data_IF_958115994795
#
_entry.id   IF_958115994795
#
_cell.length_a   1.000
_cell.length_b   1.000
_cell.length_c   1.000
_cell.angle_alpha   90.00
_cell.angle_beta   90.00
_cell.angle_gamma   90.00
#
_symmetry.space_group_name_H-M   'P 1'
#
loop_
_entity.id
_entity.type
_entity.pdbx_description
1 polymer ?
#
# COMPACT_ATOMS: atom_id res chain seq x y z
N UNK A 1 -40.00 -0.78 20.10
CA UNK A 1 -38.86 -1.79 19.51
C UNK A 1 -39.91 -2.52 18.84
N UNK A 2 -40.46 -2.68 17.02
CA UNK A 2 -41.35 -2.81 16.21
C UNK A 2 -41.21 -3.98 15.18
N UNK A 3 -40.23 -4.95 15.86
CA UNK A 3 -39.66 -6.23 14.34
C UNK A 3 -41.36 -6.93 15.03
N UNK A 4 -41.80 -7.96 14.15
CA UNK A 4 -42.47 -8.45 14.20
C UNK A 4 -42.35 -9.63 14.80
N UNK A 5 -43.05 -10.50 15.52
CA UNK A 5 -43.58 -11.28 16.45
C UNK A 5 -42.34 -12.71 15.86
N UNK A 6 -42.60 -12.90 14.86
CA UNK A 6 -41.46 -13.86 13.70
C UNK A 6 -40.24 -13.69 14.01
N UNK A 7 -40.12 -12.51 13.24
CA UNK A 7 -38.72 -11.76 13.66
C UNK A 7 -38.25 -12.02 14.35
N UNK A 8 -38.47 -11.43 15.61
CA UNK A 8 -38.24 -10.91 17.31
C UNK A 8 -37.35 -12.18 17.51
N UNK A 9 -38.96 -13.10 17.48
CA UNK A 9 -38.09 -14.98 17.78
C UNK A 9 -37.16 -15.52 17.30
N UNK A 10 -36.92 -15.10 15.97
CA UNK A 10 -35.74 -15.91 14.95
C UNK A 10 -34.89 -15.18 15.20
N UNK A 11 -35.07 -13.74 15.19
CA UNK A 11 -33.10 -13.23 15.36
C UNK A 11 -33.18 -13.32 16.87
N UNK A 12 -33.91 -13.60 17.98
CA UNK A 12 -33.22 -14.44 19.33
C UNK A 12 -32.81 -15.32 19.34
N UNK A 13 -33.22 -16.28 18.57
CA UNK A 13 -32.63 -17.80 18.75
C UNK A 13 -31.16 -17.76 17.80
N UNK A 14 -31.70 -16.88 17.29
CA UNK A 14 -29.92 -16.84 16.13
C UNK A 14 -28.73 -16.56 17.33
N UNK A 15 -29.46 -15.18 17.82
CA UNK A 15 -28.23 -14.60 18.72
C UNK A 15 -28.32 -14.95 19.96
N UNK A 16 -28.93 -16.12 20.57
CA UNK A 16 -28.73 -17.19 21.14
C UNK A 16 -27.30 -18.44 21.07
N UNK A 17 -26.74 -18.11 19.62
CA UNK A 17 -25.83 -19.33 19.19
C UNK A 17 -24.67 -18.53 19.33
N UNK A 18 -23.10 -19.17 19.49
CA UNK A 18 -22.00 -18.30 20.13
C UNK A 18 -21.65 -18.16 18.27
N UNK A 19 -21.96 -16.83 17.62
CA UNK A 19 -21.78 -16.11 16.93
C UNK A 19 -20.34 -15.63 16.37
N UNK A 20 -19.73 -16.00 15.22
CA UNK A 20 -18.41 -14.91 14.77
C UNK A 20 -18.44 -13.85 14.69
N UNK A 21 -19.97 -13.42 13.58
CA UNK A 21 -19.86 -12.47 12.32
C UNK A 21 -21.62 -11.92 12.05
N UNK A 22 -21.60 -11.06 11.97
CA UNK A 22 -23.44 -10.60 11.52
C UNK A 22 -23.21 -9.55 10.28
N UNK A 23 -23.60 -10.01 9.23
CA UNK A 23 -23.99 -9.24 7.99
C UNK A 23 -25.51 -8.84 7.12
N UNK A 24 -25.92 -8.12 7.11
CA UNK A 24 -26.75 -7.81 6.57
C UNK A 24 -26.95 -7.36 5.11
N UNK A 25 -28.17 -7.80 4.64
CA UNK A 25 -28.57 -7.88 3.18
C UNK A 25 -29.58 -6.83 2.86
N UNK A 26 -29.53 -5.82 2.60
CA UNK A 26 -30.39 -4.65 2.85
C UNK A 26 -31.44 -4.88 2.05
N UNK A 27 -31.01 -5.64 0.57
CA UNK A 27 -31.92 -5.26 -0.71
C UNK A 27 -32.73 -6.98 -0.69
N UNK A 28 -32.67 -7.50 -0.03
CA UNK A 28 -32.88 -9.14 0.09
C UNK A 28 -33.69 -9.40 2.03
N UNK A 29 -33.42 -8.22 2.30
CA UNK A 29 -33.98 -8.41 3.83
C UNK A 29 -33.32 -9.06 4.36
N UNK A 30 -32.12 -9.54 4.86
CA UNK A 30 -32.05 -10.73 5.12
C UNK A 30 -30.78 -10.54 6.12
N UNK A 31 -30.82 -11.08 7.21
CA UNK A 31 -29.63 -10.82 8.13
C UNK A 31 -28.94 -12.75 8.11
N UNK A 32 -27.74 -12.49 7.50
CA UNK A 32 -26.52 -13.76 8.09
C UNK A 32 -25.78 -13.81 8.89
N UNK A 33 -25.68 -14.75 9.60
CA UNK A 33 -24.26 -15.03 10.86
C UNK A 33 -23.58 -15.92 10.55
N UNK A 34 -22.47 -15.76 10.75
CA UNK A 34 -20.99 -16.64 10.71
C UNK A 34 -21.46 -17.32 12.30
N UNK A 35 -20.86 -18.77 12.18
CA UNK A 35 -20.91 -19.90 13.34
C UNK A 35 -20.06 -20.83 13.03
N UNK A 36 -19.56 -21.66 14.12
CA UNK A 36 -18.61 -22.66 14.06
C UNK A 36 -19.33 -23.63 13.41
N UNK A 37 -20.50 -23.90 12.93
CA UNK A 37 -21.27 -24.99 12.73
C UNK A 37 -21.10 -24.64 11.21
N UNK A 38 -21.03 -23.62 10.56
CA UNK A 38 -20.92 -22.72 8.85
C UNK A 38 -22.49 -21.48 9.57
N UNK A 39 -22.85 -20.95 8.20
CA UNK A 39 -23.78 -19.87 7.82
C UNK A 39 -25.10 -19.71 8.38
N UNK A 40 -25.66 -19.13 9.09
CA UNK A 40 -27.16 -19.43 9.35
C UNK A 40 -27.85 -18.35 8.96
N UNK A 41 -28.94 -18.01 8.30
CA UNK A 41 -29.96 -16.89 7.70
C UNK A 41 -31.25 -16.75 8.49
N UNK A 42 -31.71 -15.23 8.35
CA UNK A 42 -32.85 -14.87 8.86
C UNK A 42 -33.11 -14.15 7.64
N UNK A 43 -34.37 -14.32 6.98
CA UNK A 43 -35.28 -13.70 6.30
C UNK A 43 -36.14 -12.51 6.79
N UNK A 44 -36.01 -11.16 6.65
CA UNK A 44 -36.79 -10.56 7.33
C UNK A 44 -38.28 -10.67 7.07
N UNK A 45 -39.69 -9.94 7.69
CA UNK A 45 -40.78 -9.86 7.03
C UNK A 45 -41.44 -8.28 7.79
N UNK A 46 -40.55 -7.30 7.45
CA UNK A 46 -40.59 -6.13 7.99
C UNK A 46 -41.61 -5.62 7.60
N UNK A 47 -42.47 -5.11 8.64
CA UNK A 47 -43.93 -4.35 9.20
C UNK A 47 -44.07 -3.26 9.53
N UNK A 48 -43.10 -2.30 8.48
CA UNK A 48 -42.76 -1.31 8.64
C UNK A 48 -41.60 -0.21 7.73
N UNK A 49 -41.56 0.54 6.86
CA UNK A 49 -40.54 1.01 6.25
C UNK A 49 -39.08 -0.02 6.26
N UNK A 50 -38.28 -0.42 5.17
CA UNK A 50 -37.09 -1.17 5.51
C UNK A 50 -36.20 -0.92 6.14
N UNK A 51 -35.74 0.77 6.00
CA UNK A 51 -34.72 1.73 6.44
C UNK A 51 -35.06 1.66 8.30
N UNK A 52 -36.47 1.92 8.65
CA UNK A 52 -36.72 1.71 9.77
C UNK A 52 -36.93 0.33 10.71
N UNK A 53 -37.41 -0.52 9.79
CA UNK A 53 -36.87 -1.95 9.90
C UNK A 53 -35.54 -2.33 10.45
N UNK A 54 -34.77 -1.95 9.49
CA UNK A 54 -33.59 -2.56 9.40
C UNK A 54 -32.85 -1.59 10.89
N UNK A 55 -32.82 -0.70 10.78
CA UNK A 55 -32.47 0.10 12.32
C UNK A 55 -33.18 -0.57 13.61
N UNK A 56 -34.22 -0.90 13.34
CA UNK A 56 -34.84 -1.97 14.86
C UNK A 56 -33.75 -2.97 14.91
N UNK A 57 -33.36 -3.91 13.94
CA UNK A 57 -32.67 -5.39 13.75
C UNK A 57 -31.25 -4.67 14.25
N UNK A 58 -30.68 -3.50 13.93
CA UNK A 58 -29.46 -3.39 14.50
C UNK A 58 -29.65 -2.87 15.70
N UNK A 59 -30.56 -2.03 15.94
CA UNK A 59 -30.49 -1.84 17.84
C UNK A 59 -30.62 -3.33 18.47
N UNK A 60 -31.73 -4.17 17.69
CA UNK A 60 -31.39 -5.42 18.50
C UNK A 60 -29.72 -6.21 18.65
N UNK A 61 -29.36 -6.04 17.81
CA UNK A 61 -28.13 -6.49 17.76
C UNK A 61 -26.90 -5.81 18.89
N UNK A 62 -27.00 -4.92 18.59
CA UNK A 62 -26.07 -3.48 19.60
C UNK A 62 -26.49 -4.36 20.85
N UNK A 63 -28.05 -4.04 20.80
CA UNK A 63 -28.18 -4.26 22.51
C UNK A 63 -27.83 -5.65 23.22
N UNK A 64 -27.56 -6.91 21.95
CA UNK A 64 -27.13 -8.02 22.41
C UNK A 64 -25.72 -8.13 22.90
N UNK A 65 -25.51 -7.20 21.65
CA UNK A 65 -23.48 -7.32 22.15
C UNK A 65 -23.29 -6.60 23.15
N UNK A 66 -23.65 -5.49 23.60
CA UNK A 66 -23.08 -4.44 24.73
C UNK A 66 -23.90 -4.65 25.91
N UNK A 67 -24.80 -5.22 26.08
CA UNK A 67 -25.91 -5.10 27.14
C UNK A 67 -26.67 -4.10 27.50
N UNK A 68 -26.69 -2.59 26.71
CA UNK A 68 -27.07 -1.38 27.10
C UNK A 68 -27.95 -0.62 26.00
N UNK A 69 -29.50 -0.64 26.73
CA UNK A 69 -30.63 -0.18 25.88
C UNK A 69 -30.07 1.16 25.91
N UNK A 70 -30.03 1.32 24.41
CA UNK A 70 -29.81 2.87 23.52
C UNK A 70 -28.45 3.12 23.03
N UNK A 71 -28.63 1.42 22.22
CA UNK A 71 -27.53 1.31 21.70
C UNK A 71 -26.75 1.79 20.27
N UNK A 72 -27.56 2.73 19.64
CA UNK A 72 -27.49 2.87 18.23
C UNK A 72 -28.23 4.05 18.08
N UNK A 73 -27.61 5.35 16.85
CA UNK A 73 -25.86 4.81 16.59
C UNK A 73 -24.56 5.55 17.22
N UNK A 74 -25.14 5.54 18.66
CA UNK A 74 -24.18 6.42 19.65
C UNK A 74 -22.99 6.05 20.22
N UNK A 75 -23.01 4.90 19.96
CA UNK A 75 -22.06 3.90 20.63
C UNK A 75 -20.89 3.52 19.11
N UNK A 76 -20.98 3.81 17.90
CA UNK A 76 -19.96 3.82 17.11
C UNK A 76 -19.36 4.78 16.72
N UNK A 77 -19.56 5.50 17.46
CA UNK A 77 -19.03 7.42 17.46
C UNK A 77 -18.64 7.21 19.04
N UNK A 78 -18.64 6.51 19.91
CA UNK A 78 -18.02 6.63 20.97
C UNK A 78 -16.09 5.32 20.99
N UNK A 79 -16.96 4.32 20.38
CA UNK A 79 -15.84 3.05 20.39
C UNK A 79 -14.59 3.88 18.93
N UNK A 80 -14.60 4.88 18.46
CA UNK A 80 -13.88 4.98 17.64
C UNK A 80 -13.15 6.24 18.19
N UNK A 81 -13.45 6.98 18.98
CA UNK A 81 -12.78 7.94 20.05
C UNK A 81 -12.43 7.53 21.15
N UNK A 82 -11.88 6.26 21.73
CA UNK A 82 -11.89 6.19 23.05
C UNK A 82 -10.70 4.84 22.83
N UNK A 83 -9.93 4.66 21.77
CA UNK A 83 -9.01 3.96 21.87
C UNK A 83 -9.21 2.35 22.41
N UNK A 84 -10.33 2.10 23.07
CA UNK A 84 -11.13 0.87 22.88
C UNK A 84 -11.57 0.08 22.26
N UNK A 85 -11.02 0.76 20.70
CA UNK A 85 -11.46 -0.57 19.78
C UNK A 85 -10.90 -2.02 19.38
N UNK A 86 -9.66 -1.57 20.38
CA UNK A 86 -8.86 -3.04 19.75
C UNK A 86 -9.20 -4.22 21.25
N UNK A 87 -10.15 -3.98 22.38
CA UNK A 87 -9.95 -5.22 22.56
C UNK A 87 -11.60 -6.04 22.71
N UNK A 88 -12.02 -5.64 21.46
CA UNK A 88 -13.68 -5.82 21.31
C UNK A 88 -13.93 -5.81 19.82
N UNK A 89 -13.04 -6.30 19.31
CA UNK A 89 -13.09 -6.61 17.39
C UNK A 89 -13.73 -7.13 17.67
N UNK A 90 -14.17 -8.53 17.75
CA UNK A 90 -15.18 -9.75 17.66
C UNK A 90 -16.60 -9.42 18.10
N UNK A 91 -16.73 -8.24 19.13
CA UNK A 91 -17.86 -7.75 19.02
C UNK A 91 -18.51 -6.52 18.03
N UNK A 92 -17.27 -5.51 17.37
CA UNK A 92 -17.92 -5.42 16.07
C UNK A 92 -18.36 -6.05 15.44
N UNK A 93 -17.84 -7.08 15.19
CA UNK A 93 -18.53 -7.98 14.06
C UNK A 93 -19.55 -8.48 14.34
N UNK A 94 -20.49 -8.67 15.11
CA UNK A 94 -21.90 -9.31 15.82
C UNK A 94 -22.74 -7.82 15.23
N UNK A 95 -22.43 -6.54 15.09
CA UNK A 95 -23.22 -5.54 15.01
C UNK A 95 -24.20 -5.39 13.42
N UNK A 96 -23.54 -6.29 12.82
CA UNK A 96 -24.45 -5.82 11.57
C UNK A 96 -24.13 -5.02 10.52
N UNK A 97 -23.24 -4.13 11.06
CA UNK A 97 -22.79 -2.43 10.25
C UNK A 97 -21.81 -2.84 9.26
N UNK A 98 -21.65 -2.09 8.27
CA UNK A 98 -20.59 -2.00 7.54
C UNK A 98 -19.30 -1.64 7.91
N UNK A 99 -20.00 -0.61 9.04
CA UNK A 99 -18.99 0.84 9.09
C UNK A 99 -18.25 -0.05 10.13
N UNK A 100 -18.65 -0.48 11.48
CA UNK A 100 -18.21 -1.47 12.34
C UNK A 100 -16.91 -2.36 11.53
N UNK A 101 -17.82 -3.25 10.59
CA UNK A 101 -16.63 -4.17 9.79
C UNK A 101 -15.45 -3.46 9.06
N UNK A 102 -15.33 -2.51 8.18
CA UNK A 102 -14.59 -1.11 8.50
C UNK A 102 -13.89 -1.04 9.45
N UNK A 103 -13.73 -0.52 10.06
CA UNK A 103 -12.94 0.16 11.73
C UNK A 103 -12.07 -1.20 12.35
N UNK A 104 -12.66 -2.66 12.03
CA UNK A 104 -12.05 -3.74 12.32
C UNK A 104 -11.18 -4.09 11.40
N UNK A 105 -11.45 -3.78 9.92
CA UNK A 105 -10.45 -3.80 8.69
C UNK A 105 -8.99 -2.82 9.29
N UNK A 106 -9.12 -1.51 9.39
CA UNK A 106 -8.54 -0.90 9.33
C UNK A 106 -7.63 -0.90 10.88
N UNK A 107 -8.23 -2.03 11.45
CA UNK A 107 -7.20 -2.00 13.19
C UNK A 107 -5.56 -2.53 13.14
N UNK A 108 -4.64 -2.00 13.48
CA UNK A 108 -3.11 -2.82 12.90
C UNK A 108 -3.08 -3.88 13.70
N UNK A 109 -2.25 -4.98 13.34
CA UNK A 109 -1.89 -6.03 14.07
C UNK A 109 -3.10 -7.28 14.33
N UNK A 110 -4.38 -6.51 13.43
CA UNK A 110 -5.52 -7.76 13.79
C UNK A 110 -4.73 -9.24 13.39
N UNK A 111 -5.41 -10.23 14.40
CA UNK A 111 -5.29 -11.74 14.01
C UNK A 111 -5.63 -11.83 12.57
N UNK A 112 -5.48 -13.27 11.78
CA UNK A 112 -5.73 -14.08 10.69
C UNK A 112 -7.40 -14.70 11.10
N UNK A 113 -7.54 -14.80 12.02
CA UNK A 113 -9.25 -15.32 12.31
C UNK A 113 -10.49 -14.31 12.61
N UNK A 114 -9.72 -12.91 13.15
CA UNK A 114 -11.10 -11.65 12.82
C UNK A 114 -10.98 -11.34 11.78
N UNK A 115 -9.23 -10.95 10.96
CA UNK A 115 -9.29 -10.87 9.08
C UNK A 115 -10.70 -12.23 8.58
N UNK A 116 -10.37 -13.31 8.64
CA UNK A 116 -11.45 -13.82 8.13
C UNK A 116 -13.09 -13.40 8.39
N UNK A 117 -13.56 -13.54 9.63
CA UNK A 117 -14.51 -13.07 9.36
C UNK A 117 -14.93 -11.58 9.43
N UNK A 118 -13.90 -10.33 9.52
CA UNK A 118 -14.26 -9.12 8.84
C UNK A 118 -14.34 -9.27 7.12
N UNK A 119 -13.64 -10.35 7.06
CA UNK A 119 -13.55 -10.32 5.01
C UNK A 119 -14.90 -11.34 4.70
N UNK A 120 -15.69 -12.01 5.81
CA UNK A 120 -16.39 -12.68 4.89
C UNK A 120 -17.87 -12.01 5.37
N UNK A 121 -18.00 -11.00 6.62
CA UNK A 121 -18.71 -10.05 6.87
C UNK A 121 -18.72 -9.01 5.72
N UNK A 122 -18.30 -8.44 5.09
CA UNK A 122 -17.93 -7.25 3.66
C UNK A 122 -17.39 -7.58 2.82
N UNK A 123 -16.99 -8.44 1.95
CA UNK A 123 -16.00 -8.70 0.92
C UNK A 123 -15.95 -7.49 0.10
N UNK A 124 -14.75 -6.71 -0.22
CA UNK A 124 -14.81 -5.38 -0.89
C UNK A 124 -13.26 -5.65 -1.65
N UNK A 125 -13.32 -4.82 -2.75
CA UNK A 125 -11.56 -4.39 -2.86
C UNK A 125 -10.83 -3.81 -2.34
N UNK A 126 -11.69 -2.35 -1.50
CA UNK A 126 -10.77 -1.76 -0.39
C UNK A 126 -10.74 -2.61 1.19
N UNK A 127 -11.35 -3.27 1.55
CA UNK A 127 -11.36 -4.53 2.34
C UNK A 127 -10.25 -5.13 2.07
N UNK A 128 -10.09 -5.80 1.07
CA UNK A 128 -9.04 -7.06 0.79
C UNK A 128 -7.74 -6.28 0.47
N UNK A 129 -7.90 -4.84 -0.24
CA UNK A 129 -6.38 -4.06 0.08
C UNK A 129 -5.84 -4.02 1.51
N UNK A 130 -6.92 -3.34 2.61
CA UNK A 130 -6.81 -2.94 3.60
C UNK A 130 -5.93 -4.23 4.35
N UNK A 131 -7.13 -5.54 4.49
CA UNK A 131 -6.46 -6.51 5.17
C UNK A 131 -5.02 -7.54 4.62
N UNK A 132 -4.94 -7.05 3.03
CA UNK A 132 -3.37 -7.20 2.87
C UNK A 132 -2.42 -6.77 3.37
N UNK A 133 -2.62 -5.63 4.44
CA UNK A 133 -1.33 -4.45 5.13
C UNK A 133 -1.02 -5.32 6.04
N UNK A 134 -1.84 -6.61 6.17
CA UNK A 134 -1.64 -6.85 7.72
C UNK A 134 -0.54 -8.36 6.95
N UNK A 135 0.64 -8.57 8.06
CA UNK A 135 1.56 -9.20 7.88
C UNK A 135 1.17 -11.13 7.84
N UNK A 136 0.26 -11.26 9.21
CA UNK A 136 -0.57 -12.33 9.05
C UNK A 136 -1.55 -12.80 8.58
N UNK A 137 -2.05 -11.91 8.16
CA UNK A 137 -3.19 -12.12 6.88
C UNK A 137 -2.45 -12.70 5.59
N UNK A 138 -1.21 -11.68 5.11
CA UNK A 138 -0.37 -12.18 4.06
C UNK A 138 0.21 -13.69 4.34
N UNK A 139 0.93 -13.98 5.52
CA UNK A 139 1.23 -15.30 5.86
C UNK A 139 0.06 -16.35 5.48
N UNK A 140 -1.10 -16.12 5.82
CA UNK A 140 -2.12 -17.45 6.08
C UNK A 140 -2.85 -17.48 4.84
N UNK A 141 -3.67 -18.13 4.77
CA UNK A 141 -4.49 -18.90 3.66
C UNK A 141 -5.62 -17.74 3.13
N UNK A 142 -5.66 -16.74 3.59
CA UNK A 142 -7.00 -15.65 3.75
C UNK A 142 -6.01 -14.73 2.50
N UNK A 143 -4.98 -14.36 2.71
CA UNK A 143 -3.95 -13.89 1.92
C UNK A 143 -4.36 -13.61 0.21
N UNK A 144 -3.88 -15.11 0.00
CA UNK A 144 -4.17 -15.76 -1.22
C UNK A 144 -5.95 -15.66 -1.87
N UNK A 145 -6.40 -15.73 -0.86
CA UNK A 145 -8.28 -15.50 -1.36
C UNK A 145 -8.25 -14.20 -1.60
N UNK A 146 -7.74 -13.44 -1.07
CA UNK A 146 -7.94 -11.68 -0.95
C UNK A 146 -7.24 -11.49 -1.97
N UNK A 147 -5.73 -12.37 -2.93
CA UNK A 147 -4.94 -11.67 -3.76
C UNK A 147 -6.13 -12.10 -4.90
N UNK A 148 -6.49 -13.66 -5.24
CA UNK A 148 -7.35 -13.51 -6.02
C UNK A 148 -8.79 -13.43 -6.38
N UNK A 149 -9.05 -12.47 -5.37
CA UNK A 149 -10.32 -11.75 -4.94
C UNK A 149 -9.72 -10.20 -5.98
N UNK A 150 -8.90 -9.58 -5.73
CA UNK A 150 -8.08 -8.35 -5.98
C UNK A 150 -7.85 -8.52 -7.60
N UNK A 151 -6.97 -10.03 -8.26
CA UNK A 151 -6.62 -9.84 -9.41
C UNK A 151 -7.95 -9.70 -10.33
N UNK A 152 -8.47 -10.69 -9.81
CA UNK A 152 -10.13 -10.69 -10.77
C UNK A 152 -10.94 -9.57 -11.30
N UNK A 153 -11.09 -8.55 -9.80
CA UNK A 153 -11.67 -7.41 -9.87
C UNK A 153 -10.61 -6.06 -10.92
N UNK A 154 -9.33 -6.41 -10.70
CA UNK A 154 -8.67 -5.24 -11.06
C UNK A 154 -8.15 -4.56 -12.44
N UNK A 155 -9.17 -5.41 -13.55
CA UNK A 155 -9.75 -4.99 -15.04
C UNK A 155 -10.80 -3.44 -15.14
N UNK A 156 -11.18 -3.73 -13.25
CA UNK A 156 -12.65 -3.08 -13.34
C UNK A 156 -12.20 -1.79 -12.56
N UNK A 157 -11.09 -1.82 -12.05
CA UNK A 157 -10.34 -1.03 -10.76
C UNK A 157 -10.03 0.65 -11.47
N UNK A 158 -11.03 1.99 -10.62
CA UNK A 158 -10.90 3.01 -11.86
C UNK A 158 -10.38 4.15 -11.29
N UNK A 159 -10.03 3.81 -9.53
CA UNK A 159 -8.64 4.84 -9.00
C UNK A 159 -7.74 3.66 -9.22
N UNK A 160 -6.73 5.19 -9.95
CA UNK A 160 -5.71 4.92 -10.27
C UNK A 160 -4.71 4.42 -9.07
N UNK A 161 -4.83 5.51 -7.95
CA UNK A 161 -3.96 4.66 -6.78
C UNK A 161 -4.16 3.50 -6.16
N UNK A 162 -5.63 2.64 -6.30
CA UNK A 162 -5.68 1.99 -5.82
C UNK A 162 -5.14 0.73 -6.91
N UNK A 163 -4.80 0.98 -8.24
CA UNK A 163 -4.42 0.17 -9.02
C UNK A 163 -2.97 -0.59 -8.52
N UNK A 164 -2.04 1.46 -8.02
CA UNK A 164 -0.92 0.87 -7.57
C UNK A 164 -1.02 -0.19 -6.11
N UNK A 165 -1.66 0.14 -5.16
CA UNK A 165 -1.61 -0.40 -4.33
C UNK A 165 -2.09 -2.00 -4.36
N UNK A 166 -3.25 -2.22 -5.01
CA UNK A 166 -3.33 -3.56 -5.70
C UNK A 166 -2.42 -4.20 -5.84
N UNK A 167 -1.67 -3.86 -7.27
CA UNK A 167 -0.43 -4.32 -7.63
C UNK A 167 0.91 -4.73 -6.28
N UNK A 168 1.17 -3.70 -5.67
CA UNK A 168 2.18 -3.65 -4.69
C UNK A 168 1.61 -4.86 -3.83
N UNK A 169 0.55 -4.70 -3.35
CA UNK A 169 -0.33 -5.86 -2.07
C UNK A 169 0.21 -7.44 -2.78
N UNK A 170 -0.35 -7.50 -3.90
CA UNK A 170 -0.32 -8.52 -4.79
C UNK A 170 0.87 -9.02 -4.92
N UNK A 171 1.98 -8.42 -4.73
CA UNK A 171 3.46 -8.83 -4.99
C UNK A 171 4.22 -8.77 -3.57
N UNK A 172 3.19 -9.38 -2.98
CA UNK A 172 4.14 -9.58 -1.25
C UNK A 172 4.43 -11.06 -1.60
N UNK A 173 5.54 -11.57 -1.25
CA UNK A 173 6.19 -12.91 -0.69
C UNK A 173 5.73 -13.48 -1.77
N UNK A 174 4.97 -15.21 -1.68
CA UNK A 174 4.33 -15.72 -2.78
C UNK A 174 3.10 -15.92 -3.04
N UNK A 175 2.31 -15.14 -2.94
CA UNK A 175 1.07 -14.75 -2.94
C UNK A 175 0.29 -14.97 -4.61
N UNK A 176 1.28 -14.48 -5.28
CA UNK A 176 0.93 -14.41 -6.91
C UNK A 176 1.80 -15.55 -7.15
N UNK A 177 2.02 -16.49 -8.48
CA UNK A 177 2.69 -17.14 -8.94
C UNK A 177 3.61 -16.24 -10.28
N UNK A 178 4.93 -16.56 -10.68
CA UNK A 178 6.03 -15.46 -11.65
C UNK A 178 4.84 -15.61 -12.80
N UNK A 179 4.27 -16.21 -13.26
CA UNK A 179 3.08 -16.25 -14.70
C UNK A 179 2.10 -15.36 -14.01
N UNK A 180 1.29 -15.52 -13.10
CA UNK A 180 0.13 -14.06 -12.59
C UNK A 180 1.61 -12.87 -12.61
N UNK A 181 2.56 -12.90 -12.27
CA UNK A 181 3.26 -11.69 -12.17
C UNK A 181 3.84 -10.77 -13.48
N UNK A 182 4.17 -11.93 -14.38
CA UNK A 182 4.40 -11.57 -15.53
C UNK A 182 3.45 -11.30 -16.42
N UNK A 183 1.87 -11.40 -16.17
CA UNK A 183 0.77 -11.33 -16.79
C UNK A 183 0.77 -9.78 -15.99
N UNK A 184 1.05 -9.47 -14.71
CA UNK A 184 0.48 -8.04 -14.34
C UNK A 184 2.03 -7.13 -14.80
N UNK A 185 2.81 -7.39 -15.00
CA UNK A 185 4.19 -6.59 -15.89
C UNK A 185 3.71 -6.22 -17.01
N UNK A 186 3.14 -7.16 -18.04
CA UNK A 186 2.64 -6.55 -19.40
C UNK A 186 1.25 -5.92 -19.62
N UNK A 187 0.54 -5.91 -18.58
CA UNK A 187 -0.18 -4.92 -18.15
C UNK A 187 0.15 -3.40 -18.32
N UNK A 188 1.31 -3.36 -17.39
CA UNK A 188 2.10 -2.13 -17.27
C UNK A 188 2.15 -1.10 -18.68
N UNK A 189 2.74 -1.46 -19.85
CA UNK A 189 3.15 -1.07 -21.03
C UNK A 189 1.83 -0.79 -21.25
N UNK A 190 0.46 -0.31 -20.56
CA UNK A 190 -0.57 -0.09 -21.29
C UNK A 190 -1.18 0.93 -20.07
N UNK A 191 -0.82 0.57 -18.72
CA UNK A 191 -1.14 1.63 -17.86
C UNK A 191 -0.30 1.69 -16.80
N UNK A 192 0.51 2.43 -16.84
CA UNK A 192 1.41 3.41 -16.13
C UNK A 192 1.50 3.02 -14.38
N UNK A 193 0.49 2.96 -13.83
CA UNK A 193 0.10 2.92 -12.39
C UNK A 193 0.46 1.00 -11.94
N UNK A 194 0.61 0.45 -12.68
CA UNK A 194 1.15 -0.83 -12.85
C UNK A 194 2.63 -0.51 -12.46
N UNK A 195 3.49 -0.15 -13.26
CA UNK A 195 4.65 0.06 -13.17
C UNK A 195 5.25 0.58 -11.15
N UNK A 196 4.25 1.37 -11.29
CA UNK A 196 5.08 1.76 -9.93
C UNK A 196 4.15 0.79 -8.72
N UNK A 197 3.08 0.41 -8.64
CA UNK A 197 3.16 -0.89 -8.06
C UNK A 197 4.44 -2.13 -7.56
N UNK A 198 4.91 -1.83 -8.93
CA UNK A 198 6.37 -3.20 -9.15
C UNK A 198 7.23 -1.83 -8.38
N UNK A 199 7.11 -1.00 -8.34
CA UNK A 199 8.11 0.00 -7.56
C UNK A 199 8.36 0.12 -6.39
N UNK A 200 7.25 0.09 -5.44
CA UNK A 200 7.06 -0.34 -4.46
C UNK A 200 7.34 -1.78 -3.23
N UNK A 201 7.33 -2.26 -4.27
CA UNK A 201 7.65 -4.07 -4.15
C UNK A 201 9.08 -4.67 -4.17
N UNK A 202 9.75 -5.85 -4.05
CA UNK A 202 11.22 -5.83 -4.10
C UNK A 202 11.54 -6.21 -5.64
N UNK A 203 12.51 -5.51 -5.99
CA UNK A 203 12.87 -5.15 -7.50
C UNK A 203 12.83 -6.96 -7.71
N UNK A 204 13.58 -7.88 -7.26
CA UNK A 204 13.21 -8.95 -7.54
C UNK A 204 12.48 -9.45 -8.00
N UNK A 205 11.06 -9.39 -8.11
CA UNK A 205 9.94 -9.55 -8.34
C UNK A 205 9.54 -8.47 -9.94
N UNK A 206 10.12 -7.67 -10.35
CA UNK A 206 10.34 -7.03 -11.39
C UNK A 206 11.22 -8.32 -12.22
N UNK A 207 10.02 -8.84 -13.60
CA UNK A 207 10.17 -9.36 -14.59
C UNK A 207 11.13 -9.37 -15.85
N UNK A 208 11.97 -8.57 -15.76
CA UNK A 208 12.93 -8.40 -16.36
C UNK A 208 14.79 -8.97 -16.27
N UNK A 209 15.21 -9.53 -17.57
CA UNK A 209 16.04 -10.41 -17.14
C UNK A 209 17.07 -9.28 -17.30
N UNK A 210 17.48 -8.23 -17.05
CA UNK A 210 18.66 -7.28 -16.84
C UNK A 210 19.63 -8.21 -16.03
N UNK A 211 20.50 -7.78 -16.65
CA UNK A 211 22.37 -7.67 -15.91
C UNK A 211 22.15 -7.02 -14.73
N UNK A 212 23.23 -7.43 -14.09
CA UNK A 212 23.79 -6.56 -13.41
C UNK A 212 25.03 -5.28 -14.17
N UNK A 213 24.45 -3.83 -13.99
CA UNK A 213 25.59 -2.90 -14.19
C UNK A 213 27.42 -3.39 -14.82
N UNK A 214 27.41 -3.07 -16.08
CA UNK A 214 29.22 -3.26 -16.13
C UNK A 214 30.09 -2.89 -15.21
N UNK A 215 29.69 -1.91 -14.12
CA UNK A 215 30.54 -1.82 -12.88
C UNK A 215 30.37 -1.99 -11.75
N UNK A 216 29.25 -3.21 -11.68
CA UNK A 216 29.10 -3.55 -10.21
C UNK A 216 30.39 -4.50 -9.55
N UNK A 217 30.66 -5.51 -10.69
CA UNK A 217 31.27 -6.51 -9.78
C UNK A 217 32.80 -5.67 -9.61
N UNK A 218 33.18 -4.74 -10.51
CA UNK A 218 34.65 -4.26 -9.97
C UNK A 218 34.22 -3.13 -8.96
N UNK A 219 33.07 -2.58 -9.04
CA UNK A 219 32.71 -1.63 -7.59
C UNK A 219 32.35 -2.37 -6.18
N UNK A 220 32.18 -3.91 -6.17
CA UNK A 220 31.78 -4.40 -5.06
C UNK A 220 32.96 -4.54 -4.47
N UNK A 221 34.07 -5.22 -5.33
CA UNK A 221 35.39 -5.49 -4.88
C UNK A 221 36.53 -4.40 -4.49
N UNK A 222 35.73 -3.14 -5.25
CA UNK A 222 36.50 -2.33 -4.34
C UNK A 222 35.91 -1.48 -3.03
N UNK A 223 34.70 -1.33 -3.21
CA UNK A 223 33.86 -0.68 -1.89
C UNK A 223 32.96 -2.22 -0.70
N UNK A 224 34.37 -3.27 -0.72
CA UNK A 224 34.42 -4.68 0.00
C UNK A 224 34.39 -4.21 1.33
N UNK A 225 35.15 -3.29 2.07
CA UNK A 225 35.32 -3.00 3.35
C UNK A 225 34.09 -1.99 4.01
N UNK A 226 33.60 -0.98 2.81
CA UNK A 226 32.13 -0.20 3.07
C UNK A 226 31.25 -1.26 3.21
N UNK A 227 31.30 -2.19 2.70
CA UNK A 227 29.96 -2.90 2.16
C UNK A 227 29.77 -4.03 4.11
N UNK A 228 31.27 -4.56 4.38
CA UNK A 228 31.78 -5.14 5.06
C UNK A 228 30.66 -4.28 6.81
N UNK A 229 31.36 -3.13 6.58
CA UNK A 229 30.66 -1.83 7.84
C UNK A 229 29.80 -1.34 7.09
N UNK A 230 28.64 -2.18 6.48
CA UNK A 230 27.01 -1.81 6.50
C UNK A 230 26.97 -0.52 6.14
N UNK A 231 28.15 0.18 5.57
CA UNK A 231 28.01 1.52 4.82
C UNK A 231 26.57 1.87 3.88
N UNK A 232 25.60 2.95 4.56
CA UNK A 232 24.40 2.39 3.82
C UNK A 232 24.77 3.43 2.51
N UNK A 233 25.75 4.36 1.78
CA UNK A 233 25.91 4.96 0.63
C UNK A 233 26.37 3.62 0.10
N UNK A 234 27.35 2.83 0.17
CA UNK A 234 27.79 1.51 -0.55
C UNK A 234 26.73 0.80 -0.80
N UNK A 235 26.01 0.02 0.64
CA UNK A 235 24.68 -0.81 0.44
C UNK A 235 23.86 -0.03 -0.95
N UNK A 236 23.32 0.94 -0.93
CA UNK A 236 22.76 1.34 -1.81
C UNK A 236 22.82 1.51 -2.88
N UNK A 237 24.08 1.75 -3.51
CA UNK A 237 25.01 2.03 -4.84
C UNK A 237 25.31 0.51 -5.45
N UNK A 238 25.79 -0.42 -4.54
CA UNK A 238 25.66 -2.13 -5.05
C UNK A 238 24.29 -2.03 -5.53
N UNK A 239 23.36 -2.42 -4.67
CA UNK A 239 21.78 -2.58 -5.02
C UNK A 239 21.22 -1.55 -6.12
N UNK A 240 21.77 -0.51 -6.15
CA UNK A 240 20.92 0.04 -7.55
C UNK A 240 21.53 -0.63 -8.86
N UNK A 241 23.39 -1.05 -8.85
CA UNK A 241 23.81 -1.54 -9.87
C UNK A 241 23.86 -3.06 -9.92
N UNK A 242 23.03 -3.78 -8.98
CA UNK A 242 22.87 -5.36 -8.97
C UNK A 242 21.61 -5.68 -10.19
N UNK A 243 21.49 -6.84 -10.85
CA UNK A 243 20.37 -6.90 -11.49
C UNK A 243 19.08 -6.72 -11.53
N UNK A 244 19.06 -6.51 -10.20
CA UNK A 244 17.24 -6.24 -9.72
C UNK A 244 17.53 -4.98 -9.39
N UNK A 245 18.18 -4.14 -8.85
CA UNK A 245 18.25 -2.51 -9.29
C UNK A 245 18.48 -1.84 -11.09
N UNK A 246 19.00 -3.01 -11.61
CA UNK A 246 18.38 -2.40 -12.63
C UNK A 246 17.31 -2.81 -13.18
N UNK A 247 16.72 -3.92 -12.94
CA UNK A 247 15.26 -3.65 -12.93
C UNK A 247 14.34 -2.58 -12.62
N UNK A 248 14.81 -2.42 -11.66
CA UNK A 248 13.86 -1.24 -10.77
C UNK A 248 14.01 0.05 -11.26
N UNK A 249 15.24 0.48 -11.94
CA UNK A 249 15.57 1.86 -12.58
C UNK A 249 14.88 1.43 -13.76
N UNK A 250 14.59 0.69 -14.52
CA UNK A 250 13.87 0.48 -15.93
C UNK A 250 12.56 0.71 -15.50
N UNK A 251 12.15 -0.32 -14.95
CA UNK A 251 10.66 0.16 -14.27
C UNK A 251 10.78 1.53 -13.54
N UNK A 252 11.29 2.51 -13.02
CA UNK A 252 11.51 3.68 -12.82
C UNK A 252 11.35 4.64 -13.98
N UNK A 253 12.39 4.68 -14.74
CA UNK A 253 12.24 4.87 -16.16
C UNK A 253 10.57 5.30 -17.08
N UNK A 254 10.47 3.50 -16.85
CA UNK A 254 9.00 3.55 -17.51
C UNK A 254 7.90 4.34 -16.90
N UNK A 255 8.11 4.33 -15.22
CA UNK A 255 6.86 5.13 -14.72
C UNK A 255 7.11 6.83 -14.44
N UNK A 256 8.38 7.03 -14.82
CA UNK A 256 8.81 8.63 -15.13
C UNK A 256 7.83 9.54 -16.08
N UNK A 257 8.22 8.44 -17.73
CA UNK A 257 7.61 8.93 -18.84
C UNK A 257 6.60 9.23 -18.97
N UNK A 258 5.58 8.55 -18.41
CA UNK A 258 4.33 8.78 -18.99
C UNK A 258 3.18 8.81 -17.20
N UNK A 259 3.50 9.99 -16.88
CA UNK A 259 2.72 10.30 -15.47
C UNK A 259 0.95 10.18 -15.56
N UNK A 260 0.33 10.12 -14.97
CA UNK A 260 -0.74 9.66 -15.47
C UNK A 260 -2.33 10.64 -14.25
N UNK A 261 -1.48 10.66 -13.02
CA UNK A 261 -2.06 11.56 -12.23
C UNK A 261 -1.68 12.09 -10.97
N UNK A 262 -2.37 13.02 -10.29
CA UNK A 262 -1.27 13.76 -8.92
C UNK A 262 -0.73 12.65 -7.94
N UNK A 263 -1.99 11.43 -7.79
CA UNK A 263 -1.87 10.67 -5.92
C UNK A 263 -0.29 9.81 -6.67
N UNK A 264 -0.68 9.58 -7.66
CA UNK A 264 -0.23 8.23 -8.90
C UNK A 264 1.53 8.98 -8.64
N UNK A 265 1.51 10.27 -8.95
CA UNK A 265 3.05 10.88 -9.13
C UNK A 265 3.69 11.13 -7.71
N UNK A 266 2.71 11.36 -7.26
CA UNK A 266 2.52 11.12 -5.32
C UNK A 266 3.38 9.55 -5.30
N UNK A 267 2.93 8.90 -5.36
CA UNK A 267 2.97 7.33 -5.11
C UNK A 267 4.16 6.67 -5.56
N UNK A 268 4.61 7.31 -6.56
CA UNK A 268 5.67 6.94 -7.79
C UNK A 268 7.26 7.96 -6.33
N UNK A 269 7.21 9.03 -6.11
CA UNK A 269 8.22 9.58 -5.79
C UNK A 269 8.17 9.07 -3.95
N UNK A 270 7.35 8.39 -3.53
CA UNK A 270 7.30 7.77 -2.40
C UNK A 270 8.09 6.52 -2.41
N UNK A 271 7.68 5.77 -2.79
CA UNK A 271 8.75 4.64 -3.86
C UNK A 271 9.92 4.90 -4.27
N UNK A 272 10.68 6.02 -4.62
CA UNK A 272 11.88 6.32 -5.09
C UNK A 272 12.37 6.47 -3.93
N UNK A 273 11.74 7.55 -2.63
CA UNK A 273 12.70 7.39 -1.15
C UNK A 273 12.97 6.45 -0.56
N UNK A 274 11.95 5.50 -0.52
CA UNK A 274 11.83 4.11 0.27
C UNK A 274 12.91 3.30 -0.17
N UNK A 275 13.36 3.45 -1.61
CA UNK A 275 14.14 2.86 -2.36
C UNK A 275 15.73 2.98 -1.61
N UNK A 276 15.62 4.41 -1.16
CA UNK A 276 17.14 4.83 -0.62
C UNK A 276 17.08 5.52 0.75
N UNK A 277 17.41 4.56 1.39
CA UNK A 277 16.93 4.95 3.22
C UNK A 277 18.45 5.24 3.36
N UNK A 278 18.69 6.36 2.76
CA UNK A 278 20.18 7.06 3.04
C UNK A 278 19.86 8.29 4.17
N UNK A 279 20.90 8.20 5.41
CA UNK A 279 20.89 8.95 6.62
C UNK A 279 21.05 11.00 5.68
N UNK A 280 19.79 10.99 5.25
CA UNK A 280 19.34 12.35 4.53
C UNK A 280 19.28 13.39 5.22
N UNK A 281 18.77 14.87 5.27
CA UNK A 281 18.58 15.73 6.67
C UNK A 281 16.88 15.61 6.28
N UNK A 282 16.23 15.68 4.67
CA UNK A 282 15.09 15.71 4.31
C UNK A 282 14.32 14.28 4.37
N UNK A 283 13.27 13.77 4.98
CA UNK A 283 12.97 12.59 5.54
C UNK A 283 11.71 11.95 4.62
N UNK A 284 11.49 13.77 3.55
CA UNK A 284 10.45 13.31 2.89
C UNK A 284 10.57 13.29 1.20
N UNK A 285 12.30 13.63 0.60
CA UNK A 285 12.95 14.71 -0.46
C UNK A 285 12.95 15.89 0.01
N UNK A 286 14.30 16.31 -0.76
CA UNK A 286 14.30 17.77 -0.96
C UNK A 286 13.20 18.58 -2.03
N UNK A 287 12.97 19.93 -1.55
CA UNK A 287 11.95 20.62 -2.26
C UNK A 287 12.26 21.48 -3.01
N UNK A 288 13.37 21.74 -3.51
CA UNK A 288 14.06 22.45 -4.88
C UNK A 288 15.17 21.24 -5.38
N UNK A 289 14.94 20.67 -6.49
CA UNK A 289 16.07 19.78 -7.20
C UNK A 289 17.01 20.52 -7.10
N UNK A 290 17.16 21.95 -7.17
CA UNK A 290 19.01 22.48 -7.25
C UNK A 290 19.26 21.97 -6.10
N UNK A 291 18.55 22.15 -4.78
CA UNK A 291 19.57 21.50 -3.64
C UNK A 291 20.48 20.30 -3.95
N UNK A 292 19.37 19.24 -4.35
CA UNK A 292 19.66 17.77 -4.34
C UNK A 292 20.90 17.53 -5.06
N UNK A 293 20.91 18.48 -6.45
CA UNK A 293 22.37 18.75 -7.19
C UNK A 293 23.03 18.94 -6.38
N UNK A 294 23.16 20.11 -6.20
CA UNK A 294 24.01 21.23 -5.29
C UNK A 294 24.75 19.78 -4.15
N UNK A 295 24.02 19.39 -3.75
CA UNK A 295 24.60 18.27 -2.20
C UNK A 295 24.85 16.87 -2.59
N UNK A 296 24.77 16.66 -4.07
CA UNK A 296 25.55 15.65 -4.31
C UNK A 296 26.61 15.82 -5.01
N UNK A 297 26.87 17.14 -5.94
CA UNK A 297 28.28 17.67 -6.15
C UNK A 297 29.04 17.73 -5.03
N UNK A 298 28.93 18.28 -3.86
CA UNK A 298 29.58 18.13 -2.55
C UNK A 298 29.72 16.99 -1.82
N UNK A 299 28.82 16.26 -1.94
CA UNK A 299 29.09 14.29 -1.69
C UNK A 299 30.44 14.06 -2.35
N UNK A 300 30.47 14.53 -3.59
CA UNK A 300 31.42 14.11 -4.58
C UNK A 300 32.55 14.58 -4.88
N UNK A 301 32.98 15.55 -4.02
CA UNK A 301 33.87 16.89 -4.68
C UNK A 301 34.42 17.33 -3.18
N UNK A 302 33.55 17.76 -2.35
CA UNK A 302 34.29 18.62 -1.16
C UNK A 302 34.25 18.06 0.67
N UNK A 303 34.86 18.32 1.29
CA UNK A 303 35.22 17.61 2.88
C UNK A 303 34.23 18.30 3.75
N UNK A 304 34.08 19.50 3.53
CA UNK A 304 33.06 20.29 4.29
C UNK A 304 31.58 19.75 4.37
N UNK A 305 30.97 19.12 5.57
CA UNK A 305 29.46 18.73 5.79
C UNK A 305 29.30 17.20 5.22
N UNK A 306 30.09 16.92 4.45
CA UNK A 306 29.74 15.39 3.74
C UNK A 306 29.51 14.33 4.88
N UNK A 307 28.77 13.44 5.09
CA UNK A 307 28.66 12.78 6.09
C UNK A 307 29.63 11.02 5.77
N UNK A 308 30.04 10.92 7.29
CA UNK A 308 31.44 9.99 6.99
C UNK A 308 31.78 9.15 6.05
N UNK A 309 30.38 8.25 6.30
CA UNK A 309 29.53 7.16 5.07
C UNK A 309 29.92 7.61 4.27
N UNK A 310 29.56 8.49 3.50
CA UNK A 310 29.43 9.09 2.06
C UNK A 310 30.97 9.64 1.51
N UNK A 311 31.66 10.01 2.45
CA UNK A 311 33.20 10.45 2.09
C UNK A 311 34.09 9.49 1.71
N UNK A 312 33.51 8.10 2.88
CA UNK A 312 34.41 6.80 3.29
C UNK A 312 34.30 6.26 1.35
N UNK A 313 33.14 6.06 0.89
CA UNK A 313 32.66 5.59 -0.76
C UNK A 313 33.25 6.86 -1.44
N UNK A 314 33.02 7.93 -1.84
CA UNK A 314 34.03 8.66 -2.44
C UNK A 314 34.91 8.59 -2.36
N UNK A 315 35.78 8.58 -1.65
CA UNK A 315 37.25 8.62 -1.36
C UNK A 315 37.94 7.00 -2.15
N UNK A 316 37.41 6.22 -2.05
CA UNK A 316 37.33 4.49 -2.46
C UNK A 316 36.55 4.55 -4.34
N UNK A 317 35.98 5.03 -4.64
CA UNK A 317 35.45 5.12 -6.02
C UNK A 317 36.55 5.83 -6.76
N UNK A 318 36.65 5.21 -7.90
CA UNK A 318 37.43 5.82 -9.35
C UNK A 318 36.42 6.61 -9.92
N UNK A 319 37.29 7.94 -11.04
CA UNK A 319 36.33 8.89 -11.67
C UNK A 319 35.22 7.95 -12.52
N UNK A 320 35.44 7.06 -12.87
CA UNK A 320 34.64 6.69 -13.76
C UNK A 320 33.00 5.79 -13.50
N UNK A 321 33.32 5.95 -11.90
CA UNK A 321 31.95 5.49 -11.08
C UNK A 321 31.66 6.29 -10.19
N UNK A 322 32.42 7.33 -9.99
CA UNK A 322 32.04 8.63 -9.27
C UNK A 322 30.46 9.32 -9.59
N UNK A 323 30.40 9.36 -11.40
CA UNK A 323 29.36 9.65 -11.74
C UNK A 323 27.74 8.54 -10.99
N UNK A 324 28.12 7.87 -11.03
CA UNK A 324 26.91 7.06 -10.94
C UNK A 324 26.80 6.74 -9.17
N UNK A 325 27.57 7.20 -8.49
CA UNK A 325 27.17 7.50 -6.86
C UNK A 325 26.42 8.83 -6.94
N UNK A 326 27.10 9.70 -7.91
CA UNK A 326 26.08 11.52 -7.97
C UNK A 326 25.02 11.22 -8.45
N UNK A 327 24.50 9.92 -9.69
CA UNK A 327 23.23 10.00 -10.01
C UNK A 327 22.63 9.29 -8.85
N UNK A 328 22.64 8.28 -8.29
CA UNK A 328 21.85 7.60 -7.63
C UNK A 328 21.72 8.65 -5.85
N UNK A 329 22.22 9.54 -5.38
CA UNK A 329 22.68 10.48 -4.35
C UNK A 329 21.20 11.46 -4.92
N UNK A 330 20.95 12.11 -6.01
CA UNK A 330 20.45 12.67 -6.74
C UNK A 330 18.85 12.10 -6.90
N UNK A 331 18.58 10.89 -6.98
CA UNK A 331 17.54 10.23 -6.96
C UNK A 331 17.08 9.93 -5.41
N UNK A 332 17.99 9.31 -4.59
CA UNK A 332 17.86 9.38 -2.94
C UNK A 332 17.14 10.74 -2.51
N UNK A 333 17.63 11.63 -3.01
CA UNK A 333 16.68 13.10 -2.39
C UNK A 333 15.74 13.20 -2.81
N UNK A 334 15.09 12.76 -3.44
CA UNK A 334 13.68 12.83 -4.62
C UNK A 334 12.89 12.22 -3.74
N UNK A 335 11.71 12.85 -3.20
CA UNK A 335 10.75 12.36 -2.08
C UNK A 335 9.11 12.93 -2.60
N UNK A 336 8.16 13.12 -1.75
CA UNK A 336 6.55 13.54 -1.80
C UNK A 336 7.07 15.04 -1.49
N UNK A 337 8.02 15.54 -0.92
CA UNK A 337 8.32 17.07 -0.44
C UNK A 337 8.47 17.73 -2.23
N UNK A 338 9.19 16.80 -3.23
CA UNK A 338 10.08 17.28 -4.45
C UNK A 338 8.79 17.68 -5.06
N UNK A 339 7.31 17.12 -5.11
CA UNK A 339 6.28 17.48 -5.70
C UNK A 339 5.62 19.01 -5.59
N UNK A 340 6.11 19.55 -4.21
CA UNK A 340 5.56 20.31 -3.60
C UNK A 340 5.24 22.03 -4.93
N UNK A 341 6.32 22.27 -5.03
CA UNK A 341 6.36 23.38 -5.64
C UNK A 341 5.67 23.17 -7.56
N UNK A 342 5.42 21.99 -7.76
CA UNK A 342 4.87 21.91 -9.01
C UNK A 342 3.50 21.39 -8.95
N UNK A 343 2.78 20.76 -7.69
CA UNK A 343 1.19 20.62 -7.35
C UNK A 343 0.80 21.84 -6.46
N UNK A 344 1.70 22.20 -5.93
CA UNK A 344 1.13 23.72 -5.10
C UNK A 344 0.34 24.66 -5.99
N UNK A 345 -0.66 24.56 -4.99
CA UNK A 345 -1.94 25.22 -5.58
C UNK A 345 -3.12 25.62 -6.78
N UNK A 346 -2.68 24.08 -7.51
CA UNK A 346 -3.54 23.45 -8.65
C UNK A 346 -3.88 22.12 -8.56
N UNK A 347 -4.97 21.36 -9.70
CA UNK A 347 -5.57 20.36 -10.06
C UNK A 347 -5.14 20.17 -11.14
N UNK A 348 -3.97 20.31 -11.73
CA UNK A 348 -3.73 19.89 -13.23
C UNK A 348 -3.40 18.24 -13.69
N UNK A 349 -4.07 17.78 -14.55
CA UNK A 349 -4.02 16.56 -14.72
C UNK A 349 -3.59 16.60 -16.04
N UNK A 350 -3.44 14.97 -16.67
CA UNK A 350 -2.72 14.90 -18.12
C UNK A 350 -1.55 15.59 -18.66
N UNK A 351 -1.95 16.21 -19.60
CA UNK A 351 -0.72 16.71 -20.27
C UNK A 351 -0.11 17.84 -19.51
N UNK A 352 -1.44 18.63 -19.13
CA UNK A 352 -0.62 20.16 -18.17
C UNK A 352 -0.16 19.57 -17.02
N UNK A 353 -0.28 18.71 -16.17
CA UNK A 353 0.67 17.87 -15.20
C UNK A 353 1.79 17.63 -15.66
N UNK A 354 1.87 16.90 -16.54
CA UNK A 354 2.82 16.40 -17.25
C UNK A 354 4.02 17.66 -17.95
N UNK A 355 3.75 18.63 -18.41
CA UNK A 355 4.34 19.71 -18.49
C UNK A 355 4.99 20.83 -17.52
N UNK A 356 3.76 20.77 -16.18
CA UNK A 356 4.87 21.37 -15.06
C UNK A 356 5.96 20.30 -14.60
N UNK A 357 5.99 19.48 -14.54
CA UNK A 357 6.66 18.27 -14.22
C UNK A 357 7.91 17.92 -15.03
N UNK A 358 7.83 18.40 -16.43
CA UNK A 358 9.04 18.14 -17.11
C UNK A 358 10.48 18.60 -16.55
N UNK A 359 10.25 20.03 -15.41
CA UNK A 359 12.05 20.46 -14.76
C UNK A 359 12.39 19.44 -14.01
N UNK A 360 11.41 18.94 -13.44
CA UNK A 360 11.53 17.77 -12.38
C UNK A 360 11.89 16.02 -13.28
N UNK A 361 11.23 15.99 -13.67
CA UNK A 361 11.44 14.62 -14.38
C UNK A 361 12.87 14.69 -15.58
N UNK A 362 12.75 15.25 -16.19
CA UNK A 362 13.69 15.05 -17.19
C UNK A 362 15.13 14.87 -16.73
N UNK A 363 15.58 16.00 -15.64
CA UNK A 363 16.69 15.08 -15.05
C UNK A 363 17.28 13.98 -13.98
N UNK A 364 15.89 13.65 -13.77
CA UNK A 364 15.66 12.37 -13.07
C UNK A 364 16.00 11.10 -13.73
N UNK A 365 15.42 11.39 -15.05
CA UNK A 365 15.38 10.63 -16.57
C UNK A 365 16.57 10.43 -16.49
N UNK A 366 17.68 11.47 -16.93
CA UNK A 366 19.26 12.14 -17.60
C UNK A 366 20.00 11.13 -15.94
N UNK A 367 19.49 11.04 -14.76
CA UNK A 367 20.13 10.48 -13.57
C UNK A 367 20.03 8.53 -14.30
N UNK A 368 18.83 8.24 -14.75
CA UNK A 368 18.37 7.09 -14.52
C UNK A 368 19.23 6.37 -16.09
N UNK A 369 19.16 6.77 -17.21
CA UNK A 369 19.80 6.78 -17.84
C UNK A 369 21.53 6.51 -18.07
N UNK A 370 22.34 7.27 -16.95
CA UNK A 370 23.53 6.88 -16.87
C UNK A 370 23.87 6.09 -15.93
N UNK A 371 22.72 5.81 -15.10
CA UNK A 371 22.60 4.59 -14.02
C UNK A 371 22.42 3.31 -14.64
N UNK A 372 21.78 3.46 -15.83
CA UNK A 372 21.65 1.79 -16.82
C UNK A 372 22.83 1.96 -18.19
N UNK A 373 23.64 2.74 -18.20
CA UNK A 373 24.45 2.40 -19.05
C UNK A 373 26.15 1.86 -18.65
#
# INVERSE_FOLDING_TARGET
>A
MQLSNEDNLRLNVLLAQPLQAVRINESTMTVHALTDRGEAKVRLNPTARDEQYLRWVRELLSMKVTGSPGGYPIFLKRWTRMGHARNNLDQMLLLGEPEAVAAVVYTPGLSHDIAKRAWWASPSATNARCLLENPEVVAGELGKELTAYLLEFLPFEEIQLDVVDTVRLCLQGELITPAERSKLWERAKRKNPFYIGFLHADPTYIPLPTKPHRHHANLIAQLATQLDANNPYAQALSQTLDSAGQNWLRALQLALEKPVDQEVVISLFIAIDKRFPLPLPESRGVRDLNTALQRAEQFCHTDDDSPADAKAVRDTLNPDTLPLFKAMLILAQMGEDSLIPYFGGNDSVGSVMRKRLEPLINPLLAQTTLLLK
#
